data_IF_421129243113
#
_entry.id   IF_421129243113
#
_cell.length_a   1.000
_cell.length_b   1.000
_cell.length_c   1.000
_cell.angle_alpha   90.00
_cell.angle_beta   90.00
_cell.angle_gamma   90.00
#
_symmetry.space_group_name_H-M   'P 1'
#
loop_
_entity.id
_entity.type
_entity.pdbx_description
1 polymer ?
#
# COMPACT_ATOMS: atom_id res chain seq x y z
N UNK A 1 7.12 12.24 -9.17
CA UNK A 1 6.54 10.58 -8.46
C UNK A 1 5.32 10.49 -9.11
N UNK A 2 4.83 9.12 -9.12
CA UNK A 2 4.07 8.79 -10.36
C UNK A 2 2.59 8.88 -9.17
N UNK A 3 1.85 9.31 -10.21
CA UNK A 3 0.45 9.92 -9.63
C UNK A 3 -0.26 8.50 -8.42
N UNK A 4 -1.49 9.02 -8.04
CA UNK A 4 -2.15 8.07 -7.54
C UNK A 4 -3.10 6.99 -8.29
N UNK A 5 -3.59 7.45 -9.54
CA UNK A 5 -4.31 6.39 -10.72
C UNK A 5 -3.34 5.83 -11.58
N UNK A 6 -1.94 6.20 -11.54
CA UNK A 6 -1.03 5.58 -12.50
C UNK A 6 -0.81 4.33 -11.34
N UNK A 7 -0.96 4.19 -10.18
CA UNK A 7 -0.88 2.92 -9.44
C UNK A 7 -2.10 2.55 -9.66
N UNK A 8 -3.50 2.55 -9.73
CA UNK A 8 -4.52 1.99 -9.27
C UNK A 8 -4.35 1.47 -11.43
N UNK A 9 -4.46 2.23 -11.94
CA UNK A 9 -4.38 1.61 -13.77
C UNK A 9 -3.45 0.72 -13.75
N UNK A 10 -2.53 0.43 -12.96
CA UNK A 10 -1.60 -1.22 -13.03
C UNK A 10 -1.70 -1.89 -12.67
N UNK A 11 -3.20 -2.03 -11.37
CA UNK A 11 -3.35 -3.19 -10.86
C UNK A 11 -3.82 -4.25 -11.52
N UNK A 12 -3.47 -5.48 -11.23
CA UNK A 12 -3.64 -6.83 -11.82
C UNK A 12 -2.73 -6.82 -13.03
N UNK A 13 -2.03 -5.83 -13.62
CA UNK A 13 -0.74 -6.52 -14.67
C UNK A 13 0.00 -6.32 -14.37
N UNK A 14 1.17 -7.47 -15.45
CA UNK A 14 1.85 -8.42 -15.01
C UNK A 14 3.11 -7.34 -15.11
N UNK A 15 3.87 -8.09 -13.82
CA UNK A 15 5.65 -7.25 -14.38
C UNK A 15 6.43 -7.11 -15.07
N UNK A 16 6.41 -8.10 -16.46
CA UNK A 16 6.82 -7.54 -17.55
C UNK A 16 6.00 -6.49 -18.74
N UNK A 17 4.71 -6.08 -18.03
CA UNK A 17 3.46 -4.94 -18.72
C UNK A 17 5.02 -4.34 -19.11
N UNK A 18 4.57 -3.06 -20.15
CA UNK A 18 5.27 -1.83 -20.44
C UNK A 18 4.99 -1.00 -19.37
N UNK A 19 3.58 -0.87 -19.15
CA UNK A 19 3.05 0.33 -18.19
C UNK A 19 3.22 0.13 -16.80
N UNK A 20 3.53 -1.40 -16.41
CA UNK A 20 4.11 -1.39 -14.61
C UNK A 20 5.95 -1.03 -14.78
N UNK A 21 6.41 -1.09 -15.73
CA UNK A 21 7.87 -0.80 -16.04
C UNK A 21 8.17 0.68 -15.91
N UNK A 22 7.08 0.98 -16.87
CA UNK A 22 7.27 3.08 -17.05
C UNK A 22 6.62 3.29 -15.54
N UNK A 23 5.99 2.61 -15.07
CA UNK A 23 5.15 2.89 -13.48
C UNK A 23 6.73 2.49 -12.12
N UNK A 24 7.42 1.57 -12.31
CA UNK A 24 8.66 1.24 -11.50
C UNK A 24 9.95 2.22 -12.41
N UNK A 25 9.90 3.05 -13.01
CA UNK A 25 11.09 3.62 -13.39
C UNK A 25 10.52 5.00 -12.88
N UNK A 26 8.87 5.45 -13.10
CA UNK A 26 8.80 6.60 -12.14
C UNK A 26 8.77 7.18 -11.09
N UNK A 27 8.96 6.14 -10.12
CA UNK A 27 9.03 5.96 -8.79
C UNK A 27 10.23 6.73 -8.45
N UNK A 28 11.30 6.49 -9.37
CA UNK A 28 12.99 7.11 -9.35
C UNK A 28 13.73 6.30 -8.56
N UNK A 29 13.50 5.39 -7.99
CA UNK A 29 14.28 4.66 -7.13
C UNK A 29 14.72 3.29 -7.98
N UNK A 30 15.71 2.81 -7.21
CA UNK A 30 16.41 1.51 -7.76
C UNK A 30 15.86 0.54 -6.29
N UNK A 31 14.84 -0.50 -7.07
CA UNK A 31 13.73 -1.66 -5.81
C UNK A 31 15.32 -2.62 -5.23
N UNK A 32 14.74 -2.86 -3.48
CA UNK A 32 15.51 -4.22 -3.50
C UNK A 32 13.79 -5.50 -3.71
N UNK A 33 14.76 -6.56 -4.57
CA UNK A 33 13.39 -7.44 -4.91
C UNK A 33 13.57 -8.18 -3.61
N UNK A 34 12.54 -8.94 -3.10
CA UNK A 34 12.46 -9.72 -2.27
C UNK A 34 10.89 -10.57 -2.40
N UNK A 35 10.94 -12.14 -2.14
CA UNK A 35 9.90 -12.81 -2.16
C UNK A 35 9.17 -13.64 -1.27
N UNK A 36 7.86 -14.23 -0.75
CA UNK A 36 7.85 -14.65 0.31
C UNK A 36 8.50 -15.88 0.17
N UNK A 37 9.09 -16.52 1.49
CA UNK A 37 9.31 -18.00 1.67
C UNK A 37 8.52 -18.79 1.05
N UNK A 38 8.82 -19.88 -0.08
CA UNK A 38 8.11 -20.96 0.04
C UNK A 38 8.32 -21.69 -1.34
N UNK A 39 8.57 -23.17 -1.15
CA UNK A 39 8.89 -24.31 -2.36
C UNK A 39 7.50 -24.49 -2.77
N UNK A 40 6.13 -24.24 -1.96
CA UNK A 40 5.18 -24.65 -2.62
C UNK A 40 3.97 -23.47 -3.02
N UNK A 41 3.45 -24.50 -3.53
CA UNK A 41 2.04 -23.78 -5.18
C UNK A 41 2.57 -21.89 -5.43
N UNK A 42 3.38 -21.63 -6.89
CA UNK A 42 3.59 -20.64 -7.15
C UNK A 42 2.47 -19.39 -7.20
N UNK A 43 1.20 -20.25 -6.71
CA UNK A 43 -0.35 -19.28 -6.34
C UNK A 43 0.01 -18.43 -4.91
N UNK A 44 0.71 -18.76 -4.65
CA UNK A 44 1.03 -17.62 -3.62
C UNK A 44 2.11 -17.28 -3.11
N UNK A 45 3.00 -17.60 -4.23
CA UNK A 45 4.56 -16.42 -4.37
C UNK A 45 4.12 -15.20 -4.77
N UNK A 46 4.83 -14.30 -3.67
CA UNK A 46 4.49 -12.86 -3.68
C UNK A 46 6.11 -12.30 -3.81
N UNK A 47 6.52 -11.80 -5.24
CA UNK A 47 7.26 -11.04 -5.69
C UNK A 47 7.22 -9.10 -5.17
N UNK A 48 8.01 -9.20 -4.20
CA UNK A 48 7.81 -7.52 -3.69
C UNK A 48 9.19 -7.05 -4.54
N UNK A 49 8.36 -5.59 -4.89
CA UNK A 49 9.65 -4.56 -5.74
C UNK A 49 9.47 -3.41 -4.15
N UNK A 50 10.70 -3.39 -3.46
CA UNK A 50 11.03 -2.48 -2.29
C UNK A 50 11.36 -1.30 -2.44
N UNK A 51 10.91 -0.37 -2.23
CA UNK A 51 11.61 0.92 -2.96
C UNK A 51 11.72 1.64 -1.14
N UNK A 52 12.94 1.65 -0.56
CA UNK A 52 13.12 2.26 1.43
C UNK A 52 12.68 3.27 0.42
N UNK A 53 13.70 4.17 0.06
CA UNK A 53 13.64 5.63 0.20
C UNK A 53 12.84 6.24 0.17
N UNK A 54 11.81 5.70 -0.66
CA UNK A 54 10.47 6.41 -1.25
C UNK A 54 9.06 5.90 -0.29
N UNK A 55 9.79 4.99 0.06
CA UNK A 55 8.65 4.38 1.13
C UNK A 55 7.64 4.22 0.51
N UNK A 56 7.69 3.04 -0.26
CA UNK A 56 6.69 2.22 -1.09
C UNK A 56 7.40 0.58 -1.06
N UNK A 57 6.21 -0.07 -1.20
CA UNK A 57 6.61 -1.61 -1.54
C UNK A 57 4.93 -1.92 -2.37
N UNK A 58 5.64 -2.51 -3.69
CA UNK A 58 5.07 -3.26 -4.60
C UNK A 58 4.83 -4.89 -4.63
N UNK A 59 3.60 -5.43 -4.32
CA UNK A 59 3.28 -6.56 -4.26
C UNK A 59 2.86 -7.85 -5.69
N UNK A 60 3.46 -8.38 -5.95
CA UNK A 60 2.94 -9.31 -7.45
C UNK A 60 2.63 -10.52 -7.09
N UNK A 61 1.76 -10.91 -7.31
CA UNK A 61 1.08 -12.30 -6.86
C UNK A 61 -0.07 -12.50 -8.54
N UNK A 62 0.29 -13.42 -9.49
CA UNK A 62 -0.66 -13.12 -10.74
C UNK A 62 -0.90 -11.88 -11.58
N UNK A 63 0.00 -10.83 -10.90
CA UNK A 63 0.07 -9.69 -11.36
C UNK A 63 0.28 -8.12 -10.24
N UNK A 64 -0.28 -6.64 -10.31
CA UNK A 64 0.23 -6.32 -9.55
C UNK A 64 -1.02 -6.22 -8.26
N UNK A 65 -0.81 -6.79 -7.22
CA UNK A 65 -1.90 -7.11 -6.19
C UNK A 65 -2.05 -6.07 -5.16
N UNK A 66 -1.11 -5.51 -4.91
CA UNK A 66 -0.90 -4.33 -3.75
C UNK A 66 0.17 -3.71 -3.84
N UNK A 67 -0.32 -2.30 -3.50
CA UNK A 67 0.90 -1.26 -3.58
C UNK A 67 0.72 -0.74 -1.92
N UNK A 68 2.22 -0.81 -1.17
CA UNK A 68 2.12 -0.53 -0.01
C UNK A 68 2.49 1.16 0.19
N UNK A 69 2.47 1.78 0.84
CA UNK A 69 2.60 3.66 1.27
C UNK A 69 3.01 3.62 2.13
N UNK A 70 3.88 3.70 2.36
CA UNK A 70 4.94 4.13 3.78
C UNK A 70 4.30 5.41 4.29
N UNK A 71 3.69 5.62 4.71
CA UNK A 71 2.97 7.19 5.20
C UNK A 71 4.02 7.84 6.77
N UNK A 72 4.24 7.21 7.41
CA UNK A 72 5.51 7.03 8.36
C UNK A 72 6.60 6.21 8.52
N UNK A 73 7.64 6.42 8.92
CA UNK A 73 9.14 5.30 8.38
C UNK A 73 8.71 4.48 9.37
N UNK A 74 8.51 3.43 8.70
CA UNK A 74 8.69 1.68 9.74
C UNK A 74 9.25 0.64 8.75
N UNK A 75 9.88 -0.37 8.97
CA UNK A 75 10.52 -1.23 8.98
C UNK A 75 11.43 -1.26 7.74
N UNK A 76 12.15 -0.26 7.98
CA UNK A 76 13.21 0.46 6.88
C UNK A 76 13.45 1.56 5.72
N UNK A 77 11.04 1.35 5.95
CA UNK A 77 10.62 2.40 4.92
C UNK A 77 11.13 3.90 5.11
N UNK A 78 11.56 4.49 4.33
CA UNK A 78 11.05 6.28 4.62
C UNK A 78 9.79 6.65 4.46
N UNK A 79 8.93 7.81 4.99
CA UNK A 79 8.22 8.41 4.66
C UNK A 79 8.06 8.43 3.00
N UNK A 80 6.91 8.12 2.72
CA UNK A 80 5.99 8.48 1.53
C UNK A 80 5.46 9.78 1.57
N UNK A 81 5.92 11.07 0.72
CA UNK A 81 5.35 12.28 0.63
C UNK A 81 4.38 12.26 -0.57
N UNK A 82 4.17 11.39 -1.66
CA UNK A 82 3.45 11.49 -2.81
C UNK A 82 2.01 11.71 -2.14
N UNK A 83 0.97 11.37 -3.66
CA UNK A 83 -0.57 11.37 -3.42
C UNK A 83 -1.10 10.45 -3.16
N UNK A 84 -2.02 10.68 -1.97
CA UNK A 84 -3.07 9.21 -2.26
C UNK A 84 -4.71 9.79 -1.62
N UNK A 85 -5.25 9.45 -2.97
CA UNK A 85 -6.88 9.79 -3.84
C UNK A 85 -6.91 11.27 -3.89
N UNK A 86 -5.59 12.51 -4.21
CA UNK A 86 -5.51 13.32 -4.77
C UNK A 86 -5.62 14.37 -3.69
N UNK A 87 -5.06 13.89 -2.56
CA UNK A 87 -3.95 14.52 -1.76
C UNK A 87 -2.73 13.97 -1.04
N UNK A 88 -2.05 15.37 -0.45
CA UNK A 88 -0.97 14.77 0.20
C UNK A 88 -0.65 13.59 0.94
N UNK A 89 -0.10 12.51 1.23
CA UNK A 89 0.24 11.52 1.45
C UNK A 89 -0.02 11.79 3.10
N UNK A 90 0.73 12.63 3.41
CA UNK A 90 0.72 13.23 5.21
C UNK A 90 -0.07 14.36 5.35
N UNK A 91 -1.23 14.39 4.84
CA UNK A 91 -2.28 15.36 5.30
C UNK A 91 -3.15 14.63 5.68
N UNK A 92 -3.43 13.44 5.91
CA UNK A 92 -4.50 12.91 5.61
C UNK A 92 -4.25 12.14 7.39
N UNK A 93 -5.51 12.79 8.48
CA UNK A 93 -5.48 12.23 9.13
C UNK A 93 -6.84 11.62 9.45
N UNK A 94 -7.04 10.31 10.16
CA UNK A 94 -8.71 9.23 10.61
C UNK A 94 -10.08 10.44 10.49
N UNK A 95 -10.31 10.91 11.12
CA UNK A 95 -11.54 11.84 10.93
C UNK A 95 -11.58 12.27 9.51
N UNK A 96 -10.32 12.66 8.88
CA UNK A 96 -10.59 13.31 7.35
C UNK A 96 -10.84 12.19 6.53
N UNK A 97 -10.29 10.77 6.96
CA UNK A 97 -10.46 9.67 6.15
C UNK A 97 -12.07 9.40 5.90
N UNK A 98 -12.35 9.33 6.78
CA UNK A 98 -13.81 9.05 7.29
C UNK A 98 -14.76 10.54 7.14
N UNK A 99 -14.58 11.47 6.91
CA UNK A 99 -15.26 13.12 6.42
C UNK A 99 -15.44 12.52 4.60
N UNK A 100 -14.11 12.52 4.27
CA UNK A 100 -13.88 12.47 2.99
C UNK A 100 -14.73 10.93 1.97
N UNK A 101 -14.69 9.90 2.77
CA UNK A 101 -14.74 8.86 2.15
C UNK A 101 -16.14 8.22 2.67
N UNK A 102 -16.54 9.31 3.74
CA UNK A 102 -17.69 8.33 4.33
C UNK A 102 -17.47 6.83 5.38
N UNK A 103 -18.32 6.04 5.70
CA UNK A 103 -18.21 5.00 6.52
C UNK A 103 -17.57 3.90 5.72
N UNK A 104 -16.41 3.59 6.72
CA UNK A 104 -15.73 1.91 5.95
C UNK A 104 -16.17 0.93 5.93
N UNK A 105 -16.61 -0.02 5.09
CA UNK A 105 -16.79 -1.48 4.65
C UNK A 105 -15.93 -2.13 6.01
N UNK A 106 -14.48 -2.11 6.21
CA UNK A 106 -14.59 -3.08 7.00
C UNK A 106 -13.55 -2.13 8.19
N UNK A 107 -13.40 -1.98 9.45
CA UNK A 107 -12.64 -1.59 10.15
C UNK A 107 -12.29 -2.37 11.50
N UNK A 108 -11.21 -2.25 12.13
CA UNK A 108 -10.58 -3.17 12.80
C UNK A 108 -9.23 -2.80 14.04
N UNK A 109 -8.76 -3.82 14.20
CA UNK A 109 -6.92 -3.12 15.22
C UNK A 109 -7.75 -2.86 15.93
N UNK A 110 -6.83 -2.10 16.76
CA UNK A 110 -6.28 -1.21 17.72
C UNK A 110 -6.14 -1.96 19.17
N UNK A 111 -5.50 -3.34 18.90
CA UNK A 111 -5.45 -4.35 20.02
C UNK A 111 -4.41 -5.16 19.72
N UNK A 112 -3.76 -5.36 21.08
CA UNK A 112 -2.96 -6.59 20.68
C UNK A 112 -3.23 -7.86 20.67
N UNK A 113 -1.66 -8.52 19.21
CA UNK A 113 -2.53 -9.47 18.77
C UNK A 113 -1.09 -10.47 19.55
N UNK A 114 -0.93 -11.87 19.95
CA UNK A 114 -0.03 -12.11 20.58
C UNK A 114 1.20 -12.85 19.61
N UNK A 115 0.36 -13.06 18.58
CA UNK A 115 2.04 -13.32 17.61
C UNK A 115 2.40 -12.44 16.69
N UNK A 116 1.82 -11.15 16.47
CA UNK A 116 1.97 -10.55 15.77
C UNK A 116 2.11 -9.01 16.54
N UNK A 117 2.36 -9.14 17.50
CA UNK A 117 2.25 -7.57 18.86
C UNK A 117 0.79 -6.29 18.23
N UNK A 118 1.25 -5.45 18.53
CA UNK A 118 -0.34 -4.65 18.32
C UNK A 118 -0.66 -4.26 17.11
N UNK A 119 -1.53 -4.43 16.74
CA UNK A 119 -2.53 -4.20 15.66
C UNK A 119 -2.91 -3.00 15.50
N UNK A 120 -2.68 -2.67 14.64
CA UNK A 120 -2.79 -0.67 14.39
C UNK A 120 -4.27 -0.01 14.13
N UNK A 121 -4.98 0.60 14.19
CA UNK A 121 -6.33 1.14 13.68
C UNK A 121 -6.23 1.04 12.37
N UNK A 122 -7.11 0.29 11.75
CA UNK A 122 -7.43 0.43 10.17
C UNK A 122 -8.84 0.52 10.04
N UNK A 123 -8.80 1.14 8.58
CA UNK A 123 -10.44 1.42 7.85
C UNK A 123 -9.78 0.70 7.24
N UNK A 124 -10.98 -0.23 5.81
CA UNK A 124 -10.66 -0.40 4.51
C UNK A 124 -12.27 -0.11 3.92
N UNK A 125 -11.54 0.87 2.34
CA UNK A 125 -13.24 1.06 1.72
C UNK A 125 -12.43 -0.03 0.69
N UNK A 126 -13.93 -0.01 0.01
CA UNK A 126 -14.27 -0.80 -1.78
C UNK A 126 -14.56 -0.09 -2.63
N UNK A 127 -13.98 0.38 -3.96
CA UNK A 127 -13.80 0.84 -4.56
C UNK A 127 -14.89 -0.18 -5.71
N UNK A 128 -15.11 0.66 -6.84
CA UNK A 128 -15.87 -0.81 -8.14
C UNK A 128 -14.63 -1.73 -8.33
N UNK A 129 -13.28 -0.67 -8.58
CA UNK A 129 -12.32 -1.31 -9.27
C UNK A 129 -11.14 -2.22 -8.34
N UNK A 130 -10.73 -1.40 -6.95
CA UNK A 130 -10.40 -1.36 -5.78
C UNK A 130 -10.60 -1.61 -4.77
N UNK A 131 -9.65 -1.91 -3.87
CA UNK A 131 -9.89 -1.27 -2.29
C UNK A 131 -8.24 -0.54 -1.81
N UNK A 132 -9.00 0.22 -1.15
CA UNK A 132 -7.86 0.82 0.18
C UNK A 132 -8.02 0.91 0.82
N UNK A 133 -6.89 0.42 1.80
CA UNK A 133 -7.09 0.36 3.41
C UNK A 133 -6.28 1.15 4.05
N UNK A 134 -6.82 2.11 4.77
CA UNK A 134 -6.05 3.21 5.96
C UNK A 134 -5.54 2.42 6.93
N UNK A 135 -4.03 2.60 7.83
CA UNK A 135 -4.08 1.64 8.92
C UNK A 135 -3.23 3.18 9.52
N UNK A 136 -3.61 3.43 10.56
CA UNK A 136 -3.67 4.91 11.25
C UNK A 136 -2.56 4.52 12.78
N UNK A 137 -2.01 5.57 13.03
CA UNK A 137 -0.97 5.82 14.42
C UNK A 137 -1.67 6.07 15.41
N UNK A 138 -1.21 6.12 16.65
CA UNK A 138 -1.78 6.36 17.97
C UNK A 138 -2.33 7.74 18.16
N UNK A 139 -1.97 8.81 17.15
CA UNK A 139 -2.22 10.31 17.11
C UNK A 139 -2.71 10.33 16.06
N UNK A 140 -3.79 9.08 15.51
CA UNK A 140 -4.67 9.33 14.51
C UNK A 140 -4.17 9.63 13.44
N UNK A 141 -3.10 10.33 12.41
CA UNK A 141 -2.40 10.24 11.74
C UNK A 141 -2.27 8.90 10.46
N UNK A 142 -2.57 8.76 9.18
CA UNK A 142 -1.98 8.12 8.78
C UNK A 142 -0.96 7.65 8.99
N UNK A 143 -0.57 5.85 8.96
CA UNK A 143 0.85 5.60 9.27
C UNK A 143 1.00 4.65 7.73
N UNK A 144 0.17 3.67 7.41
CA UNK A 144 0.42 3.21 6.33
C UNK A 144 -1.02 2.88 5.80
N UNK A 145 -0.98 3.58 3.65
CA UNK A 145 -2.28 2.85 2.84
C UNK A 145 -1.60 1.67 2.37
N UNK A 146 -2.71 0.80 1.84
CA UNK A 146 -2.78 -0.39 1.12
C UNK A 146 -3.08 -0.34 0.05
N UNK A 147 -3.04 -0.27 -1.58
CA UNK A 147 -4.01 -0.01 -2.36
C UNK A 147 -3.97 -1.95 -3.00
N UNK A 148 -5.08 -1.97 -3.25
CA UNK A 148 -5.35 -3.68 -3.38
C UNK A 148 -6.16 -3.81 -4.77
N UNK A 149 -5.68 -5.12 -5.66
CA UNK A 149 -6.93 -5.33 -6.64
C UNK A 149 -7.70 -6.68 -5.87
N UNK A 150 -9.06 -5.91 -6.43
CA UNK A 150 -9.96 -7.10 -5.99
C UNK A 150 -10.46 -8.33 -6.32
#
# INVERSE_FOLDING_TARGET
>A
MVSWNEYVRNLGASESDESVQKLMRGVGEVSVISSTPGEHDPLFKTLFYQFFKTGLELGFRGGLSHVHFFVQAHEGYSTYFGDILGRAATAWHRSEVVSVLGPAQQSGGDKQNMLIGYVRPWCKYIFEEYAVRFEFSQDQRVWKVTLMSI
#
